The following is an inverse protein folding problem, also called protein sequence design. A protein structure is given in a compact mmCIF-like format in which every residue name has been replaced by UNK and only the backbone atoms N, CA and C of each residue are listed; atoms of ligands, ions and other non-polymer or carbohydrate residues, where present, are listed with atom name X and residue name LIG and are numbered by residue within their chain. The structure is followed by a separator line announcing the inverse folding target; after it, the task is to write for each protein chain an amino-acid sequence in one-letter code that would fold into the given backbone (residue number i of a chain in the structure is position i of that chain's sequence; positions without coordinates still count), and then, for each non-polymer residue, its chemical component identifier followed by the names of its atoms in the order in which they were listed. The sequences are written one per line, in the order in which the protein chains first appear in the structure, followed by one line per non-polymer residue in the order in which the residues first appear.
data_IF_543002908989
#
_entry.id   IF_543002908989
#
_cell.length_a   1.000
_cell.length_b   1.000
_cell.length_c   1.000
_cell.angle_alpha   90.00
_cell.angle_beta   90.00
_cell.angle_gamma   90.00
#
_symmetry.space_group_name_H-M   'P 1'
#
loop_
_entity.id
_entity.type
_entity.pdbx_description
1 polymer ?
#
# COMPACT_ATOMS: atom_id res chain seq x y z
N UNK A 1 -46.72 -47.35 -23.24
CA UNK A 1 -45.65 -46.81 -22.32
C UNK A 1 -46.70 -46.46 -21.43
N UNK A 2 -46.39 -47.39 -20.61
CA UNK A 2 -46.84 -46.70 -18.96
C UNK A 2 -46.94 -45.35 -18.47
N UNK A 3 -47.97 -45.07 -17.91
CA UNK A 3 -48.97 -43.67 -17.50
C UNK A 3 -47.33 -43.85 -16.42
N UNK A 4 -47.54 -44.06 -15.72
CA UNK A 4 -46.05 -44.61 -14.36
C UNK A 4 -44.81 -44.22 -15.00
N UNK A 5 -44.32 -44.43 -16.03
CA UNK A 5 -42.82 -44.03 -16.38
C UNK A 5 -43.41 -42.50 -17.08
N UNK A 6 -43.92 -41.96 -17.39
CA UNK A 6 -44.27 -40.63 -17.69
C UNK A 6 -44.19 -39.85 -16.30
N UNK A 7 -44.70 -39.82 -15.18
CA UNK A 7 -45.18 -39.11 -14.16
C UNK A 7 -43.28 -39.42 -13.38
N UNK A 8 -42.75 -40.22 -13.58
CA UNK A 8 -41.75 -40.37 -12.73
C UNK A 8 -40.20 -39.95 -13.97
N UNK A 9 -40.56 -39.32 -15.50
CA UNK A 9 -40.23 -38.84 -16.23
C UNK A 9 -39.95 -37.03 -15.68
N UNK A 10 -41.19 -36.64 -15.54
CA UNK A 10 -41.55 -35.72 -15.25
C UNK A 10 -41.30 -35.20 -13.83
N UNK A 11 -40.91 -35.86 -13.34
CA UNK A 11 -40.62 -35.57 -11.71
C UNK A 11 -39.00 -35.17 -11.42
N UNK A 12 -38.52 -35.80 -12.15
CA UNK A 12 -36.96 -36.02 -12.50
C UNK A 12 -36.59 -34.97 -13.09
N UNK A 13 -37.12 -34.45 -14.06
CA UNK A 13 -36.80 -33.22 -14.85
C UNK A 13 -37.10 -32.02 -14.36
N UNK A 14 -38.09 -31.80 -13.20
CA UNK A 14 -38.25 -30.93 -12.52
C UNK A 14 -37.52 -30.66 -11.25
N UNK A 15 -36.93 -31.82 -11.14
CA UNK A 15 -36.12 -31.49 -9.87
C UNK A 15 -34.45 -31.00 -10.32
N UNK A 16 -34.13 -31.80 -11.74
CA UNK A 16 -33.12 -31.29 -12.21
C UNK A 16 -32.81 -29.94 -12.29
N UNK A 17 -34.22 -29.20 -13.41
CA UNK A 17 -34.49 -27.56 -13.19
C UNK A 17 -34.15 -27.25 -12.05
N UNK A 18 -35.03 -27.41 -11.41
CA UNK A 18 -34.83 -26.56 -9.52
C UNK A 18 -33.88 -26.58 -9.34
N UNK A 19 -33.02 -27.58 -8.88
CA UNK A 19 -31.62 -27.60 -8.78
C UNK A 19 -30.80 -27.34 -9.47
N UNK A 20 -30.76 -27.07 -11.20
CA UNK A 20 -29.90 -25.92 -11.92
C UNK A 20 -30.04 -24.17 -11.69
N UNK A 21 -31.83 -24.29 -11.26
CA UNK A 21 -31.89 -22.85 -10.76
C UNK A 21 -31.22 -22.72 -9.57
N UNK A 22 -31.29 -23.10 -8.85
CA UNK A 22 -30.45 -23.13 -7.04
C UNK A 22 -29.59 -22.90 -7.52
N UNK A 23 -28.43 -23.60 -8.19
CA UNK A 23 -27.20 -23.49 -8.03
C UNK A 23 -26.46 -21.77 -8.93
N UNK A 24 -27.37 -21.76 -9.60
CA UNK A 24 -27.03 -20.45 -10.33
C UNK A 24 -27.43 -19.23 -9.57
N UNK A 25 -28.45 -19.80 -8.74
CA UNK A 25 -28.61 -18.02 -7.64
C UNK A 25 -27.66 -18.30 -6.75
N UNK A 26 -27.18 -19.82 -6.16
CA UNK A 26 -26.07 -19.15 -5.60
C UNK A 26 -24.97 -18.35 -6.06
N UNK A 27 -24.53 -18.96 -7.38
CA UNK A 27 -22.91 -18.33 -8.07
C UNK A 27 -23.84 -16.55 -8.46
N UNK A 28 -24.63 -16.17 -8.50
CA UNK A 28 -24.94 -15.01 -8.75
C UNK A 28 -25.03 -13.59 -7.55
N UNK A 29 -24.80 -14.87 -6.32
CA UNK A 29 -25.15 -14.10 -5.20
C UNK A 29 -23.92 -13.10 -5.15
N UNK A 30 -23.59 -11.96 -4.74
CA UNK A 30 -23.09 -10.99 -3.97
C UNK A 30 -22.29 -11.67 -2.91
N UNK A 31 -20.90 -11.59 -2.80
CA UNK A 31 -19.82 -12.18 -1.97
C UNK A 31 -20.48 -11.38 -0.64
N UNK A 32 -20.22 -12.09 0.39
CA UNK A 32 -20.50 -11.79 2.01
C UNK A 32 -19.66 -10.47 2.55
N UNK A 33 -20.12 -9.25 2.77
CA UNK A 33 -19.40 -8.52 3.44
C UNK A 33 -17.69 -8.89 3.72
N UNK A 34 -17.47 -9.49 4.50
CA UNK A 34 -16.58 -10.13 5.30
C UNK A 34 -15.18 -10.83 4.27
N UNK A 35 -15.91 -11.61 3.18
CA UNK A 35 -15.37 -11.91 2.15
C UNK A 35 -14.92 -11.14 0.97
N UNK A 36 -15.75 -9.84 0.90
CA UNK A 36 -15.31 -8.64 0.02
C UNK A 36 -14.05 -7.67 0.24
N UNK A 37 -14.31 -7.67 2.29
CA UNK A 37 -13.08 -7.03 2.70
C UNK A 37 -12.00 -7.70 2.53
N UNK A 38 -12.19 -9.29 2.70
CA UNK A 38 -10.47 -9.76 2.62
C UNK A 38 -10.31 -9.85 1.45
N UNK A 39 -11.17 -10.11 0.20
CA UNK A 39 -10.47 -9.93 -1.13
C UNK A 39 -9.28 -8.69 -1.24
N UNK A 40 -10.53 -7.46 -0.83
CA UNK A 40 -9.83 -6.40 -0.80
C UNK A 40 -8.03 -5.48 -0.33
N UNK A 41 -8.34 -6.99 0.54
CA UNK A 41 -7.16 -6.81 1.63
C UNK A 41 -6.06 -7.59 0.82
N UNK A 42 -6.17 -8.56 0.37
CA UNK A 42 -5.10 -9.52 -0.33
C UNK A 42 -5.06 -8.69 -1.24
N UNK A 43 -5.86 -7.65 -2.50
CA UNK A 43 -5.42 -7.44 -3.62
C UNK A 43 -4.95 -6.12 -3.20
N UNK A 44 -4.49 -5.48 -2.11
CA UNK A 44 -4.11 -4.01 -1.13
C UNK A 44 -2.46 -5.03 -1.58
N UNK A 45 -2.48 -5.96 -1.08
CA UNK A 45 -1.27 -6.63 -0.16
C UNK A 45 -0.53 -7.23 -1.68
N UNK A 46 -0.98 -7.48 -2.52
CA UNK A 46 -0.70 -7.96 -3.95
C UNK A 46 0.04 -6.63 -4.48
N UNK A 47 -0.81 -5.33 -4.38
CA UNK A 47 0.01 -4.39 -5.16
C UNK A 47 1.26 -3.27 -4.53
N UNK A 48 0.80 -3.64 -2.44
CA UNK A 48 1.93 -2.90 -1.84
C UNK A 48 3.25 -3.90 -2.29
N UNK A 49 3.49 -5.15 -2.56
CA UNK A 49 4.08 -6.04 -3.14
C UNK A 49 4.76 -5.44 -4.75
N UNK A 50 3.92 -6.02 -5.45
CA UNK A 50 4.48 -5.00 -6.87
C UNK A 50 5.03 -3.83 -7.29
N UNK A 51 3.99 -2.79 -6.28
CA UNK A 51 4.69 -1.77 -5.90
C UNK A 51 5.74 -1.03 -5.64
N UNK A 52 6.50 -2.19 -4.67
CA UNK A 52 8.19 -2.00 -4.43
C UNK A 52 7.76 -1.01 -3.02
N UNK A 53 6.78 -0.89 -1.84
CA UNK A 53 6.54 -0.36 -1.38
C UNK A 53 7.27 -0.21 -0.42
N UNK A 54 7.43 -1.54 -0.27
CA UNK A 54 8.68 -1.97 1.45
C UNK A 54 10.41 -2.03 0.97
N UNK A 55 10.43 -1.28 -0.40
CA UNK A 55 11.86 -0.89 -0.70
C UNK A 55 12.40 -0.13 -0.21
N UNK A 56 11.48 1.18 -0.14
CA UNK A 56 11.38 2.57 0.64
C UNK A 56 10.98 2.64 2.21
N UNK A 57 9.69 1.79 2.29
CA UNK A 57 9.47 1.92 3.55
C UNK A 57 9.40 0.83 4.59
N UNK A 58 10.05 0.40 4.24
CA UNK A 58 10.48 -1.12 5.42
C UNK A 58 12.09 -1.01 5.67
N UNK A 59 12.68 -0.22 6.50
CA UNK A 59 13.64 0.34 6.88
C UNK A 59 14.46 -1.26 6.52
N UNK A 60 15.98 -0.91 6.41
CA UNK A 60 16.82 -2.17 5.70
C UNK A 60 17.95 -2.09 6.69
N UNK A 61 18.53 -3.05 7.02
CA UNK A 61 19.86 -3.40 8.27
C UNK A 61 20.58 -4.63 7.36
N UNK A 62 21.56 -4.90 8.22
CA UNK A 62 22.68 -5.72 7.81
C UNK A 62 22.18 -7.10 8.09
N UNK A 63 21.66 -7.81 7.61
CA UNK A 63 21.94 -9.36 8.20
C UNK A 63 23.03 -9.94 7.85
N UNK A 64 22.87 -11.51 7.97
CA UNK A 64 23.80 -12.65 8.09
C UNK A 64 24.39 -12.53 6.71
N UNK A 65 23.58 -12.47 5.84
CA UNK A 65 23.67 -12.69 4.39
C UNK A 65 23.95 -11.33 3.63
N UNK A 66 24.06 -9.91 4.11
CA UNK A 66 23.97 -8.62 3.81
C UNK A 66 22.80 -7.96 4.24
N UNK A 67 22.54 -6.81 3.32
CA UNK A 67 21.76 -5.76 3.70
C UNK A 67 20.40 -7.05 3.51
N UNK A 68 19.41 -6.42 4.52
CA UNK A 68 18.15 -7.00 4.35
C UNK A 68 17.11 -6.23 5.18
N UNK A 69 15.58 -6.29 4.15
CA UNK A 69 14.69 -5.61 4.80
C UNK A 69 14.05 -5.88 6.50
N UNK A 70 14.35 -4.99 7.36
CA UNK A 70 13.86 -5.00 8.70
C UNK A 70 12.43 -5.49 8.72
N UNK A 71 11.63 -6.49 8.58
CA UNK A 71 10.32 -6.95 8.42
C UNK A 71 9.84 -6.63 9.93
N UNK A 72 10.43 -6.91 11.02
CA UNK A 72 9.85 -6.60 12.32
C UNK A 72 9.18 -4.98 12.52
N UNK A 73 9.65 -4.01 11.45
CA UNK A 73 9.51 -2.88 11.12
C UNK A 73 8.59 -2.41 10.20
N UNK A 74 7.94 -3.18 9.24
CA UNK A 74 7.32 -3.60 8.00
C UNK A 74 6.91 -2.02 7.61
N UNK A 75 7.31 -1.56 6.66
CA UNK A 75 6.31 -0.64 6.71
C UNK A 75 6.26 0.13 7.53
N UNK A 76 7.14 0.84 8.57
CA UNK A 76 7.00 1.82 9.39
C UNK A 76 7.64 3.37 8.81
N UNK A 77 8.54 3.16 7.76
CA UNK A 77 9.31 4.39 7.48
C UNK A 77 10.80 4.38 8.29
N UNK A 78 10.74 5.81 8.09
CA UNK A 78 12.63 6.00 8.49
C UNK A 78 12.54 5.73 9.78
N UNK A 79 13.47 5.31 10.35
CA UNK A 79 13.32 5.06 12.03
C UNK A 79 13.66 6.34 12.74
N UNK A 80 12.81 6.85 14.06
CA UNK A 80 13.10 7.87 14.73
C UNK A 80 13.47 7.69 15.64
N UNK A 81 14.14 7.11 16.04
CA UNK A 81 15.89 7.29 16.47
C UNK A 81 16.92 7.31 15.76
N UNK A 82 16.92 7.02 14.49
CA UNK A 82 18.67 7.30 13.33
C UNK A 82 18.48 8.86 12.94
N UNK A 83 19.10 9.65 13.92
CA UNK A 83 19.35 11.13 13.46
C UNK A 83 20.46 11.02 12.26
N UNK A 84 20.03 11.68 11.24
CA UNK A 84 20.93 11.56 10.07
C UNK A 84 21.83 12.53 10.04
N UNK A 85 23.18 12.13 9.92
CA UNK A 85 24.11 13.46 9.66
C UNK A 85 23.68 14.34 8.23
N UNK A 86 24.11 15.56 7.94
CA UNK A 86 23.90 16.26 7.19
C UNK A 86 24.32 15.86 5.52
N UNK A 87 23.31 15.80 4.53
CA UNK A 87 23.75 14.78 3.09
C UNK A 87 24.75 14.97 2.92
N UNK A 88 25.87 14.48 2.13
CA UNK A 88 26.98 14.73 1.65
C UNK A 88 26.45 15.24 0.29
N UNK A 89 27.09 16.18 -0.07
CA UNK A 89 27.26 17.08 -1.32
C UNK A 89 27.20 15.88 -2.52
N UNK A 90 26.19 16.23 -3.76
CA UNK A 90 26.31 15.52 -4.64
C UNK A 90 27.66 16.41 -5.90
N UNK A 91 28.63 15.74 -6.28
CA UNK A 91 29.43 16.69 -7.13
C UNK A 91 29.07 17.08 -8.29
N UNK A 92 28.78 17.94 -9.17
CA UNK A 92 28.49 17.93 -10.44
C UNK A 92 28.97 16.28 -11.38
N UNK A 93 27.53 16.27 -11.82
CA UNK A 93 27.87 14.59 -12.46
C UNK A 93 26.26 14.04 -12.79
N UNK A 94 26.04 12.71 -13.37
CA UNK A 94 25.45 11.99 -13.69
C UNK A 94 24.55 11.61 -12.75
N UNK A 95 24.88 12.02 -11.32
CA UNK A 95 24.29 11.23 -9.83
C UNK A 95 23.24 12.37 -9.85
N UNK A 96 22.13 12.05 -9.73
CA UNK A 96 20.99 12.39 -8.93
C UNK A 96 20.66 12.78 -7.48
N UNK A 97 20.83 11.64 -6.84
CA UNK A 97 20.89 11.58 -5.32
C UNK A 97 21.25 10.79 -4.58
N UNK A 98 21.33 10.98 -3.38
CA UNK A 98 22.05 9.72 -2.40
C UNK A 98 20.83 9.20 -1.49
N UNK A 99 21.48 7.81 -1.26
CA UNK A 99 20.35 6.84 0.37
C UNK A 99 21.34 6.47 0.86
N UNK A 100 20.54 6.80 2.00
CA UNK A 100 20.44 5.84 3.42
C UNK A 100 20.95 4.55 3.35
N UNK A 101 21.58 3.86 4.02
CA UNK A 101 22.41 2.33 4.35
C UNK A 101 20.46 1.62 4.56
N UNK A 102 19.61 2.50 5.58
CA UNK A 102 18.84 2.03 5.41
C UNK A 102 17.47 2.00 4.52
N UNK A 103 17.84 2.66 3.30
CA UNK A 103 16.62 3.10 2.54
C UNK A 103 15.84 3.80 2.63
N UNK A 104 15.83 4.53 3.58
CA UNK A 104 14.58 5.33 4.09
C UNK A 104 14.73 6.53 4.31
N UNK A 105 15.60 7.48 4.16
CA UNK A 105 16.19 8.70 3.90
C UNK A 105 16.97 9.06 2.78
N UNK A 106 16.90 10.13 1.75
CA UNK A 106 16.95 10.44 0.21
C UNK A 106 17.69 11.44 0.24
N UNK A 107 18.50 12.13 0.12
CA UNK A 107 18.96 13.52 -0.49
C UNK A 107 19.25 14.05 -2.03
N UNK A 108 18.50 14.79 -2.34
CA UNK A 108 19.10 15.73 -3.98
C UNK A 108 18.65 17.11 -3.97
N UNK A 109 18.03 17.84 -5.29
CA UNK A 109 17.65 18.94 -5.38
C UNK A 109 16.87 19.53 -4.37
N UNK A 110 16.03 18.49 -3.79
CA UNK A 110 14.95 18.51 -2.95
C UNK A 110 15.12 19.20 -1.22
N UNK A 111 16.52 18.94 -1.05
CA UNK A 111 16.63 18.71 0.17
C UNK A 111 16.92 17.17 0.60
N UNK A 112 16.32 16.78 1.86
CA UNK A 112 16.25 15.53 2.60
C UNK A 112 15.36 14.93 2.96
N UNK A 113 14.52 14.09 1.99
CA UNK A 113 13.07 13.33 2.34
C UNK A 113 13.55 11.96 2.91
N UNK A 114 12.21 11.65 3.95
CA UNK A 114 12.20 10.34 5.14
C UNK A 114 10.97 9.77 4.55
N UNK A 115 10.74 8.54 4.10
CA UNK A 115 9.89 7.39 4.13
C UNK A 115 8.84 7.48 5.27
N UNK A 116 7.41 7.64 4.93
CA UNK A 116 6.60 8.05 6.08
C UNK A 116 6.60 6.61 6.59
N UNK A 117 5.63 6.56 7.80
CA UNK A 117 5.32 5.57 8.38
C UNK A 117 3.75 4.91 7.80
N UNK A 118 3.78 4.09 7.21
CA UNK A 118 2.40 3.31 6.70
C UNK A 118 1.69 2.74 7.19
N UNK A 119 2.00 2.45 8.38
CA UNK A 119 1.24 1.50 9.20
C UNK A 119 0.28 1.91 9.97
N UNK A 120 -1.28 1.15 10.35
CA UNK A 120 -2.33 2.18 10.91
C UNK A 120 -1.83 2.59 12.49
N UNK A 121 -0.97 3.13 12.95
CA UNK A 121 -0.59 4.01 14.09
C UNK A 121 -1.27 5.03 13.76
N UNK A 122 -2.06 5.87 14.87
CA UNK A 122 -2.54 7.01 14.55
C UNK A 122 -2.19 8.33 15.49
N UNK A 123 -0.86 8.07 15.68
CA UNK A 123 -0.32 9.23 16.12
C UNK A 123 0.67 9.35 14.74
N UNK A 124 1.61 8.54 14.68
CA UNK A 124 2.68 8.19 13.58
C UNK A 124 2.44 7.99 12.42
N UNK A 125 1.35 7.34 12.22
CA UNK A 125 1.35 6.65 10.83
C UNK A 125 -0.40 7.03 9.61
N UNK A 126 -0.64 6.52 9.96
CA UNK A 126 -2.02 6.34 8.66
C UNK A 126 -3.10 5.76 9.25
N UNK A 127 -3.00 6.00 10.88
CA UNK A 127 -4.37 5.17 11.59
C UNK A 127 -5.97 5.97 11.35
N UNK A 128 -5.52 7.31 11.80
CA UNK A 128 -6.53 8.41 11.85
C UNK A 128 -6.91 8.82 10.01
N UNK A 129 -6.24 7.96 9.17
CA UNK A 129 -6.60 8.97 7.89
C UNK A 129 -8.15 7.73 7.38
N UNK A 130 -8.52 8.55 6.42
CA UNK A 130 -9.46 8.10 5.98
C UNK A 130 -9.20 7.55 4.36
N UNK A 131 -9.97 6.43 4.13
CA UNK A 131 -9.39 6.43 2.23
C UNK A 131 -9.81 7.56 1.02
N UNK A 132 -10.24 8.28 1.76
CA UNK A 132 -10.88 9.62 0.45
C UNK A 132 -9.40 10.30 0.45
N UNK A 133 -9.26 10.67 1.81
CA UNK A 133 -7.67 11.53 1.66
C UNK A 133 -6.05 10.09 1.31
N UNK A 134 -6.14 9.07 1.69
CA UNK A 134 -5.30 8.02 1.07
C UNK A 134 -5.65 8.12 -0.99
N UNK A 135 -6.66 8.16 -1.12
CA UNK A 135 -6.92 8.43 -2.27
C UNK A 135 -6.33 10.01 -3.00
N UNK A 136 -7.00 10.42 -2.28
CA UNK A 136 -6.43 12.26 -2.86
C UNK A 136 -5.14 12.20 -2.87
N UNK A 137 -4.05 11.49 -1.48
CA UNK A 137 -2.91 11.66 -1.60
C UNK A 137 -2.00 11.34 -3.17
N UNK A 138 -2.50 9.88 -3.42
CA UNK A 138 -1.70 9.14 -4.45
C UNK A 138 -2.47 9.86 -6.12
N UNK A 139 -3.16 10.34 -6.08
CA UNK A 139 -4.04 11.03 -7.05
C UNK A 139 -2.93 12.16 -7.59
N UNK A 140 -3.11 13.46 -6.75
CA UNK A 140 -2.41 14.37 -6.29
C UNK A 140 -1.03 14.81 -5.99
N UNK A 141 -0.09 13.75 -5.76
CA UNK A 141 0.74 13.58 -5.07
C UNK A 141 1.27 14.88 -3.88
N UNK A 142 0.11 15.01 -3.04
CA UNK A 142 0.29 16.07 -1.62
C UNK A 142 -0.47 15.53 -0.54
N UNK A 143 0.12 15.52 0.30
CA UNK A 143 0.07 14.91 1.91
C UNK A 143 -1.45 15.27 2.01
N UNK A 144 -2.52 14.35 2.49
CA UNK A 144 -3.89 14.04 2.60
C UNK A 144 -4.56 14.67 1.40
N UNK A 145 -4.07 14.98 0.10
CA UNK A 145 -4.15 15.59 -0.92
C UNK A 145 -4.46 16.97 -1.16
N UNK A 146 -3.76 17.63 -0.30
CA UNK A 146 -3.80 18.89 0.04
C UNK A 146 -2.34 19.95 0.35
N UNK A 147 -1.91 19.29 0.65
CA UNK A 147 -0.68 19.78 2.07
C UNK A 147 0.68 19.70 1.23
N UNK A 148 1.83 20.04 2.15
CA UNK A 148 3.05 19.91 0.84
C UNK A 148 3.08 18.40 0.03
N UNK A 149 3.82 18.65 -0.93
CA UNK A 149 4.18 17.35 -2.23
C UNK A 149 5.16 16.41 -1.32
N UNK A 150 4.53 15.26 -2.16
CA UNK A 150 4.89 14.73 -1.99
C UNK A 150 6.40 14.47 -2.48
N UNK A 151 7.68 14.56 -1.95
CA UNK A 151 9.66 14.22 -2.26
C UNK A 151 9.48 13.20 -3.27
N UNK A 152 10.89 13.35 -3.75
CA UNK A 152 11.40 12.27 -4.49
C UNK A 152 12.01 11.17 -3.67
N UNK A 153 12.38 9.86 -3.77
CA UNK A 153 12.08 9.42 -4.62
C UNK A 153 10.81 8.91 -5.13
N UNK A 154 9.43 8.93 -3.70
CA UNK A 154 8.18 8.48 -4.01
C UNK A 154 8.22 8.48 -4.87
N UNK A 155 7.34 7.52 -5.78
CA UNK A 155 7.08 7.43 -7.69
C UNK A 155 5.58 7.60 -7.58
N UNK A 156 4.72 8.53 -7.07
CA UNK A 156 3.21 8.73 -6.56
C UNK A 156 2.66 9.12 -8.52
N UNK A 157 3.97 9.62 -8.74
CA UNK A 157 3.01 9.89 -10.64
C UNK A 157 2.72 8.10 -10.81
N UNK A 158 3.56 7.45 -10.56
CA UNK A 158 2.75 5.89 -11.43
C UNK A 158 1.53 5.73 -10.41
N UNK A 159 1.46 5.23 -9.06
CA UNK A 159 0.57 5.40 -8.19
C UNK A 159 -0.87 5.95 -8.61
N UNK A 160 -1.04 7.11 -9.14
CA UNK A 160 -1.77 7.82 -9.60
C UNK A 160 -2.14 7.04 -10.60
N UNK A 161 -1.94 6.39 -11.79
CA UNK A 161 -2.26 5.59 -13.06
C UNK A 161 -3.48 4.61 -12.12
N UNK A 162 -3.43 4.07 -11.23
CA UNK A 162 -3.85 2.86 -10.33
C UNK A 162 -5.76 3.19 -10.70
N UNK A 163 -6.35 2.47 -10.37
CA UNK A 163 -8.02 2.76 -10.29
C UNK A 163 -8.42 2.83 -8.75
N UNK A 164 -9.00 3.76 -8.60
CA UNK A 164 -9.54 4.25 -7.45
C UNK A 164 -9.73 2.90 -6.18
N UNK A 165 -9.97 2.14 -6.60
CA UNK A 165 -10.50 0.65 -6.36
C UNK A 165 -8.92 0.38 -6.12
N UNK A 166 -8.42 -0.05 -6.85
CA UNK A 166 -6.87 -0.81 -6.11
C UNK A 166 -6.17 0.53 -5.16
N UNK A 167 -6.36 1.55 -5.60
CA UNK A 167 -5.14 2.31 -4.13
C UNK A 167 -6.61 2.31 -2.89
N UNK A 168 -7.72 2.24 -2.83
CA UNK A 168 -8.64 2.08 -1.37
C UNK A 168 -8.04 0.72 -1.22
N UNK A 169 -7.90 -0.78 -2.37
CA UNK A 169 -7.59 -1.98 -2.12
C UNK A 169 -5.88 -1.52 -1.17
N UNK A 170 -4.70 -0.96 -1.43
CA UNK A 170 -3.77 -0.76 -0.80
C UNK A 170 -3.89 -0.43 0.34
N UNK A 171 -4.88 0.50 0.65
CA UNK A 171 -5.06 1.23 2.05
C UNK A 171 -5.93 0.32 2.89
N UNK A 172 -6.86 -0.55 2.53
CA UNK A 172 -7.56 -1.40 3.05
C UNK A 172 -6.74 -2.00 3.65
N UNK A 173 -5.27 -2.73 2.58
CA UNK A 173 -4.10 -3.84 3.09
C UNK A 173 -3.36 -2.66 4.62
N UNK A 174 -2.99 -1.54 4.04
CA UNK A 174 -1.92 -0.88 5.10
C UNK A 174 -2.94 -0.57 6.80
N UNK A 175 -4.19 -0.36 6.77
CA UNK A 175 -5.27 -0.56 7.87
C UNK A 175 -5.22 -1.82 8.55
N UNK A 176 -4.92 -2.82 7.76
CA UNK A 176 -4.77 -4.60 8.35
C UNK A 176 -3.85 -4.77 9.47
N UNK A 177 -2.62 -4.04 8.92
CA UNK A 177 -1.29 -4.18 9.04
C UNK A 177 -1.23 -4.01 10.86
N UNK A 178 -0.49 -4.48 11.41
CA UNK A 178 0.27 -4.34 13.11
C UNK A 178 0.54 -2.55 12.87
N UNK A 179 -0.28 -1.98 14.12
CA UNK A 179 0.58 -0.31 14.10
C UNK A 179 1.62 -0.33 15.09
N UNK A 180 2.77 0.60 14.42
CA UNK A 180 3.93 0.29 14.45
C UNK A 180 4.23 2.34 14.93
N UNK A 181 4.74 2.21 16.15
CA UNK A 181 4.98 3.93 16.97
C UNK A 181 6.33 4.15 16.82
N UNK A 182 6.18 5.34 15.15
CA UNK A 182 7.13 5.60 14.46
C UNK A 182 7.40 7.19 14.35
N UNK A 183 7.65 7.81 14.56
CA UNK A 183 7.46 9.24 14.59
C UNK A 183 8.81 9.44 13.17
N UNK A 184 8.50 9.78 12.07
CA UNK A 184 9.51 10.11 11.04
C UNK A 184 9.56 11.43 10.86
N UNK A 185 10.81 12.22 10.90
CA UNK A 185 11.51 13.37 10.77
C UNK A 185 10.53 14.32 10.10
N UNK A 186 10.41 15.15 10.13
CA UNK A 186 9.77 16.06 9.19
C UNK A 186 11.10 16.07 7.60
N UNK A 187 10.66 16.46 6.34
CA UNK A 187 12.16 16.62 5.74
C UNK A 187 12.66 17.92 5.86
N UNK A 188 14.27 18.04 5.49
CA UNK A 188 14.93 18.86 5.10
C UNK A 188 14.70 19.69 4.11
N UNK A 189 14.38 20.86 3.62
CA UNK A 189 14.28 21.64 2.78
C UNK A 189 15.94 22.33 2.11
N UNK A 190 15.99 22.35 0.58
CA UNK A 190 17.59 22.35 0.43
C UNK A 190 17.78 23.68 0.74
N UNK A 191 18.89 23.82 1.33
CA UNK A 191 19.98 24.86 1.54
C UNK A 191 19.51 25.58 0.43
N UNK A 192 19.40 27.30 0.60
CA UNK A 192 19.46 27.86 -0.05
C UNK A 192 20.90 28.54 -0.99
N UNK A 193 21.21 28.52 -2.47
CA UNK A 193 22.77 28.76 -2.58
C UNK A 193 23.29 29.93 -2.54
N UNK A 194 24.06 29.86 -1.31
CA UNK A 194 24.85 31.03 -0.81
C UNK A 194 24.82 31.79 0.47
N UNK A 195 24.48 30.69 1.54
CA UNK A 195 24.63 30.93 2.92
C UNK A 195 25.96 30.86 3.43
#
# INVERSE_FOLDING_TARGET
MSKSRLTVAFLILTIALFSTMLARAASDAAPAPAAEKSARVARGEYLVWFGGCNDCHTPWKMGPKGPEQDFSRRLSGHPAGLVMPPAPALPPGPWAMNASGTMTAWSGPWGVSFTANLTPDKETGLGDWTEDMFVATMKTGRHQGKGRALLPPMPYFNLQKLSDEDIKSVFAYLQSLPPVHNRVPAPIDPEEPGQ
#
